data_IF_089271439379
#
_entry.id   IF_089271439379
#
_cell.length_a   1.000
_cell.length_b   1.000
_cell.length_c   1.000
_cell.angle_alpha   90.00
_cell.angle_beta   90.00
_cell.angle_gamma   90.00
#
_symmetry.space_group_name_H-M   'P 1'
#
loop_
_entity.id
_entity.type
_entity.pdbx_description
1 polymer ?
#
# COMPACT_ATOMS: atom_id res chain seq x y z
N UNK A 1 11.24 11.23 3.07
CA UNK A 1 10.01 11.42 4.81
C UNK A 1 8.73 10.55 4.09
N UNK A 2 8.39 9.74 5.53
CA UNK A 2 7.20 9.08 5.13
C UNK A 2 5.90 9.78 4.92
N UNK A 3 5.44 10.95 5.05
CA UNK A 3 4.51 11.69 4.26
C UNK A 3 4.48 11.99 3.24
N UNK A 4 5.27 12.43 2.73
CA UNK A 4 5.65 12.73 1.54
C UNK A 4 6.04 11.51 0.18
N UNK A 5 6.55 10.43 0.72
CA UNK A 5 6.41 8.90 -0.19
C UNK A 5 5.04 8.66 0.01
N UNK A 6 4.23 8.33 1.12
CA UNK A 6 3.32 8.05 1.12
C UNK A 6 2.28 8.97 0.11
N UNK A 7 2.39 10.50 -0.11
CA UNK A 7 1.63 11.38 -1.41
C UNK A 7 2.33 10.96 -2.29
N UNK A 8 3.59 10.44 -2.70
CA UNK A 8 3.87 10.05 -4.09
C UNK A 8 2.97 8.92 -4.48
N UNK A 9 3.24 7.68 -3.54
CA UNK A 9 2.73 6.52 -3.98
C UNK A 9 1.48 6.43 -3.94
N UNK A 10 0.34 7.56 -3.06
CA UNK A 10 -0.74 7.22 -3.81
C UNK A 10 -1.18 7.79 -5.35
N UNK A 11 -0.41 9.22 -5.73
CA UNK A 11 -0.44 9.58 -6.95
C UNK A 11 -0.03 8.61 -8.02
N UNK A 12 1.25 8.11 -7.41
CA UNK A 12 1.12 6.77 -8.74
C UNK A 12 0.48 6.05 -8.94
N UNK A 13 -0.03 5.62 -7.93
CA UNK A 13 -1.54 4.84 -8.10
C UNK A 13 -2.44 4.83 -8.86
N UNK A 14 -3.11 6.54 -8.26
CA UNK A 14 -4.34 7.14 -8.80
C UNK A 14 -3.91 7.85 -10.08
N UNK A 15 -2.91 7.71 -10.92
CA UNK A 15 -2.38 7.77 -12.37
C UNK A 15 -2.01 6.96 -13.16
N UNK A 16 -1.97 5.59 -12.47
CA UNK A 16 -1.76 4.23 -13.17
C UNK A 16 -3.09 3.58 -13.65
N UNK A 17 -2.57 1.95 -14.26
CA UNK A 17 -3.76 1.25 -14.55
C UNK A 17 -4.89 0.71 -13.55
N UNK A 18 -4.49 1.60 -12.06
CA UNK A 18 -5.24 0.58 -10.84
C UNK A 18 -5.73 1.40 -10.40
N UNK A 19 -6.30 2.84 -10.97
CA UNK A 19 -6.34 4.18 -10.35
C UNK A 19 -8.11 4.08 -9.86
N UNK A 20 -8.61 3.56 -10.37
CA UNK A 20 -10.19 3.88 -10.51
C UNK A 20 -10.48 3.54 -8.53
N UNK A 21 -11.44 3.63 -8.32
CA UNK A 21 -12.09 3.13 -6.97
C UNK A 21 -12.35 1.60 -7.09
N UNK A 22 -12.24 1.45 -5.78
CA UNK A 22 -12.59 -0.16 -5.46
C UNK A 22 -14.19 -0.35 -5.91
N UNK A 23 -14.19 -1.38 -6.32
CA UNK A 23 -15.95 -1.86 -6.66
C UNK A 23 -16.34 -1.99 -5.31
N UNK A 24 -15.46 -2.40 -4.00
CA UNK A 24 -16.34 -2.67 -3.08
C UNK A 24 -14.96 -2.68 -1.75
N UNK A 25 -15.90 -2.59 -0.66
CA UNK A 25 -14.87 -3.21 0.79
C UNK A 25 -14.03 -4.65 0.58
N UNK A 26 -14.59 -5.54 -0.09
CA UNK A 26 -14.37 -6.47 -0.42
C UNK A 26 -13.13 -6.66 -1.28
N UNK A 27 -13.53 -5.93 -2.54
CA UNK A 27 -12.36 -5.78 -3.29
C UNK A 27 -10.61 -4.52 -2.77
N UNK A 28 -11.29 -3.93 -2.03
CA UNK A 28 -10.28 -3.41 -0.79
C UNK A 28 -9.28 -4.01 -0.16
N UNK A 29 -10.32 -5.00 0.52
CA UNK A 29 -9.83 -5.90 1.45
C UNK A 29 -8.54 -6.64 0.46
N UNK A 30 -9.22 -7.27 -0.41
CA UNK A 30 -8.25 -7.99 -1.24
C UNK A 30 -7.00 -7.89 -1.94
N UNK A 31 -6.80 -6.24 -2.05
CA UNK A 31 -6.30 -5.71 -2.89
C UNK A 31 -4.80 -5.61 -1.17
N UNK A 32 -5.72 -5.16 -0.34
CA UNK A 32 -4.54 -4.80 1.14
C UNK A 32 -3.77 -6.16 1.66
N UNK A 33 -4.88 -7.51 1.66
CA UNK A 33 -4.30 -8.51 1.51
C UNK A 33 -2.84 -8.98 0.80
N UNK A 34 -2.52 -8.40 -0.64
CA UNK A 34 -1.99 -8.58 -1.36
C UNK A 34 -0.75 -7.52 -0.98
N UNK A 35 -0.87 -6.55 -0.67
CA UNK A 35 0.17 -5.77 -0.01
C UNK A 35 0.51 -6.08 1.23
N UNK A 36 -0.34 -6.40 1.83
CA UNK A 36 0.21 -6.85 3.47
C UNK A 36 1.06 -8.35 3.24
N UNK A 37 0.67 -9.08 2.81
CA UNK A 37 1.54 -10.45 2.34
C UNK A 37 2.61 -10.36 1.81
N UNK A 38 2.56 -9.18 0.76
CA UNK A 38 4.08 -8.62 0.15
C UNK A 38 5.16 -8.27 1.05
N UNK A 39 4.59 -7.57 2.09
CA UNK A 39 5.37 -6.96 3.25
C UNK A 39 5.96 -7.65 4.26
N UNK A 40 4.84 -8.69 4.61
CA UNK A 40 5.38 -10.70 4.99
C UNK A 40 6.43 -10.68 4.97
N UNK A 41 6.86 -11.18 3.69
CA UNK A 41 7.61 -12.01 2.72
C UNK A 41 8.86 -11.01 3.18
N UNK A 42 9.01 -9.78 2.91
CA UNK A 42 10.10 -9.15 3.76
C UNK A 42 10.59 -9.06 5.17
N UNK A 43 9.13 -9.29 5.93
CA UNK A 43 9.38 -9.35 6.92
C UNK A 43 9.76 -10.71 8.02
N UNK A 44 9.60 -11.53 7.33
CA UNK A 44 9.87 -13.03 7.35
C UNK A 44 10.70 -13.57 7.23
N UNK A 45 11.76 -12.69 6.34
CA UNK A 45 12.65 -13.51 5.65
C UNK A 45 13.78 -13.19 7.61
N UNK A 46 15.31 -13.96 7.16
CA UNK A 46 16.47 -14.32 8.79
C UNK A 46 16.87 -12.68 8.58
N UNK A 47 17.36 -12.58 9.96
CA UNK A 47 17.56 -11.05 10.05
C UNK A 47 18.90 -10.79 9.37
N UNK A 48 19.57 -11.57 9.23
CA UNK A 48 20.49 -11.69 7.73
C UNK A 48 20.62 -10.96 6.46
N UNK A 49 19.48 -11.01 6.73
CA UNK A 49 18.59 -10.91 5.07
C UNK A 49 17.77 -10.04 4.98
N UNK A 50 17.44 -9.35 6.09
CA UNK A 50 16.63 -8.28 6.57
C UNK A 50 17.18 -7.27 5.17
N UNK A 51 15.83 -6.09 4.69
CA UNK A 51 16.49 -5.44 4.03
C UNK A 51 15.10 -4.03 4.40
N UNK A 52 15.63 -3.67 5.22
CA UNK A 52 14.89 -2.52 5.95
C UNK A 52 14.09 -1.60 4.87
N UNK A 53 15.09 -1.29 3.73
CA UNK A 53 14.31 -0.08 2.79
C UNK A 53 12.99 -1.00 1.92
N UNK A 54 13.11 -2.30 1.66
CA UNK A 54 12.30 -3.01 0.92
C UNK A 54 10.80 -2.87 1.97
N UNK A 55 11.48 -3.56 3.10
CA UNK A 55 10.31 -3.22 4.21
C UNK A 55 9.26 -1.60 4.13
N UNK A 56 10.09 -0.76 4.65
CA UNK A 56 9.98 0.64 3.96
C UNK A 56 8.86 0.79 2.95
N UNK A 57 9.46 0.39 1.60
CA UNK A 57 8.40 0.36 0.43
C UNK A 57 7.50 -0.27 0.63
N UNK A 58 6.93 -2.01 1.24
CA UNK A 58 5.84 -2.02 1.40
C UNK A 58 4.92 -1.84 1.99
N UNK A 59 5.57 -0.84 3.40
CA UNK A 59 4.71 -0.15 4.21
C UNK A 59 4.40 0.88 3.60
N UNK A 60 4.72 1.49 2.32
CA UNK A 60 4.33 2.70 2.17
C UNK A 60 3.11 2.04 1.59
N UNK A 61 3.09 0.92 0.71
CA UNK A 61 2.16 0.41 -0.42
C UNK A 61 1.02 0.44 0.62
N UNK A 62 1.44 -0.44 1.47
CA UNK A 62 0.11 -0.65 2.39
C UNK A 62 -0.65 0.06 2.71
N UNK A 63 0.08 1.66 3.56
CA UNK A 63 -0.61 2.99 3.61
C UNK A 63 -1.33 3.53 2.51
N UNK A 64 -0.90 3.21 1.22
CA UNK A 64 -1.45 3.89 0.23
C UNK A 64 -2.85 3.28 -0.56
N UNK A 65 -2.65 2.08 -0.03
CA UNK A 65 -4.07 1.09 -0.31
C UNK A 65 -5.20 1.32 0.89
N UNK A 66 -4.82 1.70 1.96
CA UNK A 66 -5.49 2.13 3.00
C UNK A 66 -6.13 4.03 2.59
N UNK A 67 -5.12 4.14 2.38
CA UNK A 67 -5.41 5.72 2.31
C UNK A 67 -6.29 6.33 1.36
N UNK A 68 -6.36 5.40 -0.47
CA UNK A 68 -7.20 5.74 -1.30
C UNK A 68 -8.17 4.97 -1.01
N UNK A 69 -8.76 3.87 0.17
CA UNK A 69 -10.07 3.34 0.55
C UNK A 69 -10.60 4.52 1.64
N UNK A 70 -10.22 4.81 2.71
CA UNK A 70 -10.74 5.66 3.40
C UNK A 70 -11.02 7.09 3.10
N UNK A 71 -10.51 7.73 1.79
CA UNK A 71 -10.51 8.60 0.81
C UNK A 71 -12.23 8.59 0.44
N UNK A 72 -11.90 7.53 -0.22
CA UNK A 72 -13.19 6.98 -1.53
C UNK A 72 -14.43 6.98 -0.48
N UNK A 73 -14.34 6.38 0.68
CA UNK A 73 -15.10 6.02 1.21
C UNK A 73 -15.81 7.80 2.45
N UNK A 74 -15.05 8.59 2.16
CA UNK A 74 -15.14 9.66 2.90
C UNK A 74 -15.84 11.07 2.25
N UNK A 75 -15.40 10.26 0.58
CA UNK A 75 -15.81 11.61 0.11
C UNK A 75 -14.79 12.88 -0.53
N UNK A 76 -13.19 12.20 0.18
CA UNK A 76 -12.63 13.57 0.55
C UNK A 76 -11.72 13.98 -1.30
#
# INVERSE_FOLDING_TARGET
>A
MIFQDLKDEIQRIDGGEYGRPYASSHEFMGVLFEEVDELWHEVKKHEKDYDFEAQYKEGIQCMAVIYRYLRQITLE
#
